data_IF_757751835989
#
_entry.id   IF_757751835989
#
_cell.length_a   1.000
_cell.length_b   1.000
_cell.length_c   1.000
_cell.angle_alpha   90.00
_cell.angle_beta   90.00
_cell.angle_gamma   90.00
#
_symmetry.space_group_name_H-M   'P 1'
#
loop_
_entity.id
_entity.type
_entity.pdbx_description
1 polymer ?
#
# COMPACT_ATOMS: atom_id res chain seq x y z
N UNK A 1 10.87 -9.35 -11.01
CA UNK A 1 10.87 -8.54 -9.32
C UNK A 1 11.74 -9.57 -8.87
N UNK A 2 12.51 -8.85 -7.40
CA UNK A 2 13.17 -9.41 -6.49
C UNK A 2 12.51 -8.78 -5.22
N UNK A 3 13.16 -9.98 -4.54
CA UNK A 3 13.60 -9.24 -3.18
C UNK A 3 15.10 -9.01 -2.88
N UNK A 4 14.61 -8.17 -2.09
CA UNK A 4 16.55 -7.35 -0.90
C UNK A 4 16.34 -7.01 0.23
N UNK A 5 17.17 -7.40 0.74
CA UNK A 5 17.04 -6.15 2.30
C UNK A 5 16.28 -5.12 2.06
N UNK A 6 15.26 -4.94 3.20
CA UNK A 6 14.84 -3.09 3.30
C UNK A 6 16.52 -1.97 3.52
N UNK A 7 16.31 -1.17 2.49
CA UNK A 7 17.19 0.16 3.21
C UNK A 7 16.13 1.39 3.77
N UNK A 8 17.22 2.38 4.43
CA UNK A 8 16.76 3.42 5.09
C UNK A 8 15.63 4.23 4.56
N UNK A 9 16.08 4.38 2.90
CA UNK A 9 15.25 4.74 2.06
C UNK A 9 14.00 4.03 1.67
N UNK A 10 14.17 3.12 1.72
CA UNK A 10 12.70 2.42 1.00
C UNK A 10 11.35 2.78 2.17
N UNK A 11 11.73 3.38 3.39
CA UNK A 11 10.30 3.11 4.58
C UNK A 11 9.32 3.98 4.14
N UNK A 12 9.36 5.55 3.87
CA UNK A 12 8.39 6.01 3.28
C UNK A 12 7.41 5.54 1.86
N UNK A 13 8.01 4.34 0.96
CA UNK A 13 7.21 4.08 0.04
C UNK A 13 6.50 2.81 0.33
N UNK A 14 7.33 1.72 1.45
CA UNK A 14 6.80 0.88 2.31
C UNK A 14 5.86 1.22 3.14
N UNK A 15 5.47 2.55 3.96
CA UNK A 15 4.89 2.99 4.62
C UNK A 15 3.20 3.14 3.81
N UNK A 16 3.86 3.74 2.74
CA UNK A 16 2.70 4.11 1.60
C UNK A 16 1.93 2.90 1.32
N UNK A 17 2.84 1.85 0.76
CA UNK A 17 2.37 0.58 0.51
C UNK A 17 1.92 -0.33 1.02
N UNK A 18 2.03 -0.45 2.35
CA UNK A 18 1.43 -0.88 3.87
C UNK A 18 0.19 -0.28 3.95
N UNK A 19 -0.03 0.99 4.12
CA UNK A 19 -1.06 1.73 4.49
C UNK A 19 -2.05 1.75 3.65
N UNK A 20 -2.09 1.72 2.27
CA UNK A 20 -3.03 2.00 0.99
C UNK A 20 -3.62 0.12 0.72
N UNK A 21 -2.28 -0.66 1.23
CA UNK A 21 -2.98 -2.27 1.46
C UNK A 21 -4.02 -2.48 2.41
N UNK A 22 -3.73 -2.10 3.34
CA UNK A 22 -4.69 -2.31 4.52
C UNK A 22 -6.02 -1.32 4.76
N UNK A 23 -6.25 -0.49 3.68
CA UNK A 23 -7.33 0.16 3.24
C UNK A 23 -8.48 -0.28 3.17
N UNK A 24 -8.79 -1.68 2.78
CA UNK A 24 -10.04 -2.20 2.31
C UNK A 24 -9.87 -3.61 3.16
N UNK A 25 -9.01 -3.76 4.46
CA UNK A 25 -8.44 -4.76 5.33
C UNK A 25 -9.64 -4.30 6.74
N UNK A 26 -10.97 -5.36 6.58
CA UNK A 26 -11.30 -5.40 7.27
C UNK A 26 -10.87 -5.10 9.07
N UNK A 27 -9.77 -5.98 9.46
CA UNK A 27 -8.99 -5.73 10.92
C UNK A 27 -8.73 -4.32 10.76
N UNK A 28 -8.20 -3.61 9.91
CA UNK A 28 -7.78 -1.96 10.21
C UNK A 28 -9.13 -1.43 9.80
N UNK A 29 -10.23 -1.34 9.08
CA UNK A 29 -11.22 -1.00 9.42
C UNK A 29 -11.68 -0.96 10.84
N UNK A 30 -12.02 -1.96 11.80
CA UNK A 30 -11.71 -2.10 13.14
C UNK A 30 -10.80 -0.63 13.74
N UNK A 31 -9.37 -1.00 13.18
CA UNK A 31 -8.76 -0.73 14.25
C UNK A 31 -8.13 0.66 14.11
N UNK A 32 -8.97 1.14 12.69
CA UNK A 32 -8.24 2.89 12.15
C UNK A 32 -9.65 2.78 11.67
N UNK A 33 -10.76 2.89 11.90
CA UNK A 33 -12.28 3.81 11.88
C UNK A 33 -11.81 4.50 10.87
N UNK A 34 -11.32 5.63 11.60
CA UNK A 34 -11.41 6.91 10.60
C UNK A 34 -9.75 7.20 9.46
N UNK A 35 -9.20 6.17 9.99
CA UNK A 35 -8.55 6.03 8.60
C UNK A 35 -8.03 6.83 7.37
N UNK A 36 -9.29 7.21 6.86
CA UNK A 36 -9.47 7.70 5.07
C UNK A 36 -9.13 9.15 5.84
N UNK A 37 -10.15 9.78 6.86
CA UNK A 37 -9.93 11.03 7.19
C UNK A 37 -8.75 11.43 7.81
N UNK A 38 -7.81 10.68 8.34
CA UNK A 38 -6.52 11.20 9.21
C UNK A 38 -5.62 9.90 8.13
N UNK A 39 -5.71 10.44 7.48
CA UNK A 39 -4.84 9.21 6.49
C UNK A 39 -3.11 9.27 6.51
N UNK A 40 -2.89 10.79 6.17
CA UNK A 40 -1.49 11.46 6.89
C UNK A 40 -0.65 10.50 8.28
N UNK A 41 -1.94 10.85 8.95
CA UNK A 41 -1.52 10.17 10.44
C UNK A 41 -1.61 8.63 10.52
N UNK A 42 -2.44 8.52 10.05
CA UNK A 42 -2.55 6.83 10.15
C UNK A 42 -1.47 6.25 8.97
N UNK A 43 -0.84 7.16 7.84
CA UNK A 43 0.81 6.42 7.17
C UNK A 43 1.98 6.73 8.14
N UNK A 44 1.73 7.80 8.52
CA UNK A 44 2.56 7.99 9.67
C UNK A 44 2.90 7.07 11.01
N UNK A 45 2.11 6.39 11.27
CA UNK A 45 2.02 5.38 12.58
C UNK A 45 2.84 4.00 11.58
N UNK A 46 2.54 3.52 10.11
CA UNK A 46 3.21 3.06 9.56
C UNK A 46 5.02 3.41 9.68
N UNK A 47 5.21 4.42 9.30
CA UNK A 47 6.39 4.87 9.09
C UNK A 47 7.34 4.97 10.23
N UNK A 48 6.69 4.86 11.34
CA UNK A 48 7.19 4.83 13.52
C UNK A 48 7.65 3.58 13.30
N UNK A 49 6.22 2.69 12.90
CA UNK A 49 6.77 0.80 13.49
C UNK A 49 7.72 0.56 12.54
N UNK A 50 7.89 1.05 10.95
CA UNK A 50 9.23 0.70 10.52
C UNK A 50 10.41 1.18 10.75
N UNK A 51 10.53 2.05 10.93
CA UNK A 51 11.85 3.06 11.52
C UNK A 51 12.52 2.05 12.44
N UNK A 52 11.39 1.75 13.60
CA UNK A 52 11.20 1.22 14.69
C UNK A 52 12.30 -0.13 14.65
N UNK A 53 11.05 -1.26 14.07
CA UNK A 53 11.66 -2.35 13.74
C UNK A 53 13.23 -2.48 12.88
N UNK A 54 13.55 -1.47 12.03
CA UNK A 54 14.38 -1.19 10.93
C UNK A 54 15.38 -1.32 11.90
N UNK A 55 15.25 -0.10 13.00
CA UNK A 55 16.71 0.05 13.76
C UNK A 55 16.93 -1.14 15.08
N UNK A 56 15.84 -1.59 15.46
CA UNK A 56 15.97 -2.56 16.47
C UNK A 56 16.80 -4.31 16.22
N UNK A 57 17.53 -4.49 17.13
CA UNK A 57 18.75 -5.35 16.60
C UNK A 57 17.30 -7.14 16.58
N UNK A 58 17.76 -7.76 15.89
CA UNK A 58 17.06 -9.35 15.74
C UNK A 58 15.57 -8.89 14.91
N UNK A 59 15.38 -8.02 13.98
CA UNK A 59 14.50 -7.95 12.88
C UNK A 59 15.18 -7.99 12.04
N UNK A 60 15.04 -8.45 10.54
CA UNK A 60 14.95 -8.60 9.37
C UNK A 60 13.74 -8.29 8.30
N UNK A 61 14.18 -6.98 8.05
CA UNK A 61 13.61 -6.35 6.65
C UNK A 61 14.02 -6.91 5.66
N UNK A 62 12.93 -7.41 4.71
CA UNK A 62 12.92 -7.11 3.35
C UNK A 62 12.11 -6.95 2.34
N UNK A 63 12.29 -6.21 1.28
CA UNK A 63 11.07 -5.50 0.57
C UNK A 63 11.35 -6.17 -1.00
N UNK A 64 10.00 -6.43 -1.75
CA UNK A 64 9.94 -6.91 -2.88
C UNK A 64 10.05 -6.04 -3.91
N UNK A 65 10.91 -5.55 -4.77
CA UNK A 65 10.98 -4.76 -5.71
C UNK A 65 11.07 -5.01 -7.34
N UNK A 66 10.32 -4.30 -7.97
CA UNK A 66 9.98 -4.11 -9.15
C UNK A 66 11.48 -3.90 -10.10
N UNK A 67 11.79 -5.19 -10.98
CA UNK A 67 12.52 -4.69 -11.80
C UNK A 67 12.25 -3.69 -13.23
N UNK A 68 13.34 -2.93 -13.68
CA UNK A 68 12.55 -2.26 -14.90
C UNK A 68 12.61 -3.30 -15.97
N UNK A 69 12.68 -4.40 -16.47
CA UNK A 69 12.06 -5.28 -17.27
C UNK A 69 10.85 -6.00 -16.80
N UNK A 70 10.42 -5.98 -15.62
CA UNK A 70 9.18 -6.06 -15.07
C UNK A 70 8.46 -4.58 -15.78
N UNK A 71 8.53 -3.63 -15.59
CA UNK A 71 7.70 -2.25 -16.13
C UNK A 71 7.28 -2.72 -18.16
N UNK A 72 7.73 -3.34 -18.42
CA UNK A 72 7.27 -3.17 -19.99
C UNK A 72 6.38 -4.47 -20.06
N UNK A 73 6.41 -5.60 -19.44
CA UNK A 73 5.61 -6.71 -19.61
C UNK A 73 4.00 -6.27 -19.11
N UNK A 74 4.11 -5.06 -18.31
CA UNK A 74 2.58 -4.86 -17.48
C UNK A 74 1.77 -4.01 -18.39
N UNK A 75 2.29 -3.09 -19.07
CA UNK A 75 1.65 -2.69 -20.71
C UNK A 75 0.67 -3.69 -21.91
N UNK A 76 1.04 -4.99 -21.72
CA UNK A 76 1.11 -5.63 -22.55
C UNK A 76 -0.25 -6.56 -21.76
N UNK A 77 -0.62 -6.60 -20.52
CA UNK A 77 -1.66 -7.39 -19.66
C UNK A 77 -2.70 -6.59 -19.75
N UNK A 78 -2.85 -5.10 -19.79
CA UNK A 78 -3.93 -4.42 -19.84
C UNK A 78 -4.88 -4.15 -20.96
N UNK A 79 -4.59 -5.00 -21.94
CA UNK A 79 -5.27 -4.78 -22.88
C UNK A 79 -6.15 -6.65 -23.20
N UNK A 80 -6.27 -7.37 -22.26
CA UNK A 80 -6.71 -8.63 -22.80
C UNK A 80 -7.39 -8.54 -20.63
N UNK A 81 -8.76 -7.98 -20.25
CA UNK A 81 -9.38 -7.99 -19.15
C UNK A 81 -10.70 -7.80 -19.46
N UNK A 82 -11.61 -8.40 -19.34
CA UNK A 82 -13.17 -8.17 -20.18
C UNK A 82 -13.91 -7.13 -19.56
N UNK A 83 -14.61 -6.51 -19.88
CA UNK A 83 -15.42 -5.32 -20.12
C UNK A 83 -16.63 -5.91 -19.27
N UNK A 84 -16.81 -5.46 -17.72
CA UNK A 84 -18.11 -5.35 -17.05
C UNK A 84 -18.27 -4.01 -16.92
N UNK A 85 -19.43 -3.50 -18.07
CA UNK A 85 -20.10 -2.27 -17.70
C UNK A 85 -21.06 -2.12 -16.42
N UNK A 86 -20.70 -1.98 -14.89
CA UNK A 86 -22.33 -1.96 -14.29
C UNK A 86 -22.18 -0.62 -13.84
N UNK A 87 -23.31 -0.44 -14.20
CA UNK A 87 -24.42 1.02 -15.03
C UNK A 87 -24.04 1.98 -13.54
N UNK A 88 -24.04 3.39 -13.81
CA UNK A 88 -24.56 4.36 -13.14
C UNK A 88 -25.09 3.61 -11.88
N UNK A 89 -24.44 4.38 -10.52
CA UNK A 89 -25.32 4.58 -9.41
C UNK A 89 -24.26 5.84 -9.08
N UNK A 90 -24.52 7.19 -9.37
CA UNK A 90 -24.88 8.15 -8.41
C UNK A 90 -25.39 8.52 -7.10
N UNK A 91 -24.43 8.30 -6.38
CA UNK A 91 -24.93 8.30 -4.52
C UNK A 91 -24.45 9.90 -4.48
N UNK A 92 -25.19 10.47 -4.47
CA UNK A 92 -25.55 11.90 -3.18
C UNK A 92 -26.26 12.10 -2.25
N UNK A 93 -24.86 12.58 -1.52
CA UNK A 93 -25.66 13.15 -0.11
C UNK A 93 -25.09 14.82 0.66
N UNK A 94 -26.46 15.18 0.26
CA UNK A 94 -26.24 16.52 1.25
C UNK A 94 -26.74 16.21 2.53
N UNK A 95 -26.30 16.33 3.69
CA UNK A 95 -26.67 17.65 4.42
C UNK A 95 -25.88 17.96 5.40
#
# INVERSE_FOLDING_TARGET
>A
MHIRPLVAADIPDVATTISEAMLDDELWVFLAPDRLKYYSEYRAGFVQRTKQRFSTPGWVLNVAVTDPEDETEGLHRHHHGERYQQADKIIDYCT
#
